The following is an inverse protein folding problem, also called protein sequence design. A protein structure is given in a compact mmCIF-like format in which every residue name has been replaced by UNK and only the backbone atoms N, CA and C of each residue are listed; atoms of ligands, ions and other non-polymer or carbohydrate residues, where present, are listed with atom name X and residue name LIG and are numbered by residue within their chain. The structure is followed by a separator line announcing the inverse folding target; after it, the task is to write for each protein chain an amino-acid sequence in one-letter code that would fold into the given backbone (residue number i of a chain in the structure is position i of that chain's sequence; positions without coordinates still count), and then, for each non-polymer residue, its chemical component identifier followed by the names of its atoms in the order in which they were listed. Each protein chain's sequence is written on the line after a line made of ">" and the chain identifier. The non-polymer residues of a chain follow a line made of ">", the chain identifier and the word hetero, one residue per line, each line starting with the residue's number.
data_IF_524357558227
#
_entry.id   IF_524357558227
#
_cell.length_a   1.000
_cell.length_b   1.000
_cell.length_c   1.000
_cell.angle_alpha   90.00
_cell.angle_beta   90.00
_cell.angle_gamma   90.00
#
_symmetry.space_group_name_H-M   'P 1'
#
loop_
_entity.id
_entity.type
_entity.pdbx_description
1 polymer ?
#
# COMPACT_ATOMS: atom_id res chain seq x y z
N UNK A 1 -21.03 75.76 -23.49
CA UNK A 1 -20.26 74.86 -22.83
C UNK A 1 -20.58 73.28 -22.38
N UNK A 2 -22.10 72.67 -23.26
CA UNK A 2 -22.95 72.22 -21.84
C UNK A 2 -22.77 70.68 -22.86
N UNK A 3 -23.08 70.69 -24.63
CA UNK A 3 -22.99 69.66 -25.13
C UNK A 3 -22.06 68.59 -24.86
N UNK A 4 -20.69 69.01 -24.50
CA UNK A 4 -19.26 67.83 -24.63
C UNK A 4 -19.31 66.73 -23.07
N UNK A 5 -20.26 67.17 -22.15
CA UNK A 5 -20.05 66.47 -21.26
C UNK A 5 -21.09 65.04 -21.51
N UNK A 6 -22.14 65.27 -21.79
CA UNK A 6 -23.42 63.98 -22.05
C UNK A 6 -22.41 63.37 -23.11
N UNK A 7 -21.92 63.25 -24.17
CA UNK A 7 -21.73 62.75 -24.90
C UNK A 7 -20.20 61.68 -24.45
N UNK A 8 -19.31 62.03 -24.26
CA UNK A 8 -18.41 61.63 -22.52
C UNK A 8 -18.69 60.54 -21.77
N UNK A 9 -19.73 60.57 -21.05
CA UNK A 9 -20.54 60.24 -20.06
C UNK A 9 -21.38 58.69 -20.59
N UNK A 10 -22.01 58.89 -21.60
CA UNK A 10 -22.29 57.97 -22.72
C UNK A 10 -21.50 56.60 -23.22
N UNK A 11 -20.12 57.04 -23.97
CA UNK A 11 -19.12 56.53 -23.96
C UNK A 11 -18.61 55.33 -23.00
N UNK A 12 -18.65 56.32 -21.49
CA UNK A 12 -18.07 55.59 -20.78
C UNK A 12 -18.82 53.95 -20.31
N UNK A 13 -20.37 54.56 -20.19
CA UNK A 13 -21.33 53.21 -19.53
C UNK A 13 -21.06 52.30 -20.65
N UNK A 14 -21.13 53.19 -21.84
CA UNK A 14 -21.46 51.31 -22.89
C UNK A 14 -19.76 50.70 -23.17
N UNK A 15 -18.83 51.02 -22.79
CA UNK A 15 -17.60 50.55 -22.32
C UNK A 15 -17.69 49.87 -21.08
N UNK A 16 -18.28 50.18 -20.16
CA UNK A 16 -18.22 49.39 -18.97
C UNK A 16 -19.06 48.23 -18.75
N UNK A 17 -20.25 48.30 -19.31
CA UNK A 17 -21.30 47.44 -19.42
C UNK A 17 -20.63 46.09 -20.91
N UNK A 18 -19.61 46.97 -21.55
CA UNK A 18 -19.41 45.66 -22.58
C UNK A 18 -18.32 44.94 -22.07
N UNK A 19 -17.46 45.73 -20.91
CA UNK A 19 -16.26 44.82 -20.40
C UNK A 19 -17.09 43.48 -19.45
N UNK A 20 -17.72 44.42 -18.60
CA UNK A 20 -18.77 43.49 -17.63
C UNK A 20 -19.23 42.55 -18.30
N UNK A 21 -20.10 42.50 -19.07
CA UNK A 21 -20.86 41.30 -20.20
C UNK A 21 -19.33 40.28 -20.83
N UNK A 22 -18.37 41.15 -20.84
CA UNK A 22 -16.94 40.10 -21.28
C UNK A 22 -16.60 38.56 -20.02
N UNK A 23 -16.60 39.95 -19.12
CA UNK A 23 -16.16 39.18 -17.90
C UNK A 23 -17.14 37.83 -17.03
N UNK A 24 -18.26 38.00 -17.66
CA UNK A 24 -19.32 36.89 -17.31
C UNK A 24 -19.50 35.94 -18.03
N UNK A 25 -19.13 36.24 -19.48
CA UNK A 25 -19.05 35.19 -20.50
C UNK A 25 -18.04 33.99 -20.61
N UNK A 26 -16.94 34.67 -19.83
CA UNK A 26 -15.70 34.05 -19.58
C UNK A 26 -15.53 32.97 -18.35
N UNK A 27 -16.56 33.34 -17.37
CA UNK A 27 -16.91 32.53 -16.44
C UNK A 27 -17.78 31.43 -16.08
N UNK A 28 -18.16 31.29 -17.53
CA UNK A 28 -19.29 30.13 -17.65
C UNK A 28 -18.60 29.37 -18.28
N UNK A 29 -17.20 28.85 -19.19
CA UNK A 29 -16.79 28.18 -19.96
C UNK A 29 -15.63 27.41 -19.13
N UNK A 30 -15.41 27.46 -17.40
CA UNK A 30 -14.45 26.96 -16.76
C UNK A 30 -14.59 25.60 -15.69
N UNK A 31 -16.46 25.32 -15.86
CA UNK A 31 -17.33 24.52 -14.58
C UNK A 31 -17.14 23.46 -15.47
N UNK A 32 -17.48 23.14 -16.52
CA UNK A 32 -18.06 21.47 -17.32
C UNK A 32 -16.67 20.75 -17.44
N UNK A 33 -15.44 20.82 -16.96
CA UNK A 33 -14.39 19.47 -17.06
C UNK A 33 -14.74 18.68 -15.64
N UNK A 34 -16.07 18.11 -15.76
CA UNK A 34 -16.29 17.14 -14.94
C UNK A 34 -15.35 16.01 -15.64
N UNK A 35 -14.02 15.62 -14.99
CA UNK A 35 -13.64 14.08 -15.44
C UNK A 35 -14.31 13.14 -14.77
N UNK A 36 -15.30 12.81 -16.19
CA UNK A 36 -15.74 11.82 -15.78
C UNK A 36 -14.53 10.53 -15.29
N UNK A 37 -14.82 10.25 -14.07
CA UNK A 37 -13.94 8.95 -12.98
C UNK A 37 -14.38 7.79 -14.01
N UNK A 38 -13.49 7.86 -14.85
CA UNK A 38 -13.25 6.33 -15.73
C UNK A 38 -13.19 4.97 -14.89
N UNK A 39 -14.48 4.39 -15.09
CA UNK A 39 -14.01 2.99 -14.00
C UNK A 39 -12.60 2.73 -14.30
N UNK A 40 -11.78 2.16 -13.41
CA UNK A 40 -10.46 1.47 -13.90
C UNK A 40 -10.67 0.04 -14.76
N UNK A 41 -10.14 -0.36 -16.01
CA UNK A 41 -10.23 -1.47 -16.82
C UNK A 41 -9.54 -2.78 -16.17
N UNK A 42 -9.86 -3.91 -15.91
CA UNK A 42 -9.54 -5.16 -15.52
C UNK A 42 -7.84 -5.43 -16.19
N UNK A 43 -7.49 -4.49 -16.89
CA UNK A 43 -6.25 -4.98 -17.33
C UNK A 43 -5.64 -3.80 -16.91
N UNK A 44 -5.65 -2.38 -16.20
CA UNK A 44 -5.66 -1.54 -15.39
C UNK A 44 -5.26 -2.23 -13.84
N UNK A 45 -6.08 -2.85 -13.50
CA UNK A 45 -6.03 -3.73 -12.27
C UNK A 45 -5.03 -5.15 -12.33
N UNK A 46 -5.18 -5.92 -13.37
CA UNK A 46 -3.94 -6.63 -13.20
C UNK A 46 -3.01 -6.20 -13.12
N UNK A 47 -2.59 -4.80 -13.94
CA UNK A 47 -0.85 -4.46 -14.04
C UNK A 47 -0.74 -3.85 -12.78
N UNK A 48 -1.53 -3.28 -11.85
CA UNK A 48 -1.40 -3.06 -10.65
C UNK A 48 -1.53 -4.03 -9.40
N UNK A 49 -1.87 -5.39 -9.72
CA UNK A 49 -1.55 -6.13 -9.15
C UNK A 49 -0.35 -7.29 -9.17
N UNK A 50 0.61 -6.76 -10.11
CA UNK A 50 1.64 -6.98 -10.57
C UNK A 50 3.36 -6.07 -9.34
N UNK A 51 2.36 -5.09 -9.72
CA UNK A 51 3.13 -4.64 -8.35
C UNK A 51 3.06 -4.71 -6.92
N UNK A 52 1.86 -5.16 -6.88
CA UNK A 52 1.26 -5.26 -5.75
C UNK A 52 2.17 -6.87 -5.04
N UNK A 53 1.88 -7.66 -5.87
CA UNK A 53 2.27 -9.36 -5.72
C UNK A 53 4.38 -8.85 -5.81
N UNK A 54 4.72 -8.04 -6.59
CA UNK A 54 6.32 -7.95 -6.01
C UNK A 54 6.66 -7.35 -4.96
N UNK A 55 5.82 -6.61 -4.39
CA UNK A 55 6.21 -6.11 -2.30
C UNK A 55 5.86 -7.18 -1.69
N UNK A 56 4.57 -7.82 -1.95
CA UNK A 56 4.05 -8.92 -1.06
C UNK A 56 5.33 -10.33 -1.00
N UNK A 57 5.71 -10.78 -2.19
CA UNK A 57 6.99 -11.65 -2.25
C UNK A 57 7.99 -11.25 -1.94
N UNK A 58 8.86 -10.11 -1.85
CA UNK A 58 9.90 -9.47 -1.22
C UNK A 58 10.32 -10.12 0.22
N UNK A 59 11.14 -10.03 0.68
CA UNK A 59 11.47 -10.66 1.87
C UNK A 59 11.03 -9.99 3.32
N UNK A 60 10.87 -8.95 3.26
CA UNK A 60 10.50 -8.02 4.23
C UNK A 60 8.92 -8.49 4.23
N UNK A 61 8.30 -8.94 3.57
CA UNK A 61 6.91 -9.68 3.85
C UNK A 61 6.75 -11.45 3.68
N UNK A 62 7.47 -11.68 3.01
CA UNK A 62 7.62 -13.41 2.62
C UNK A 62 7.88 -13.40 3.57
N UNK A 63 8.83 -13.28 4.46
CA UNK A 63 9.75 -13.77 5.74
C UNK A 63 8.48 -14.16 6.70
N UNK A 64 7.38 -13.48 6.93
CA UNK A 64 6.64 -13.70 7.72
C UNK A 64 5.69 -14.30 7.57
N UNK A 65 5.09 -14.03 6.16
CA UNK A 65 4.07 -15.12 4.92
C UNK A 65 4.63 -16.17 4.79
N UNK A 66 5.18 -17.02 5.75
CA UNK A 66 6.20 -18.25 5.49
C UNK A 66 4.73 -19.33 5.76
N UNK A 67 5.20 -20.11 4.92
CA UNK A 67 4.71 -21.84 5.21
C UNK A 67 5.21 -22.45 6.62
N UNK A 68 6.56 -22.13 6.61
CA UNK A 68 6.97 -22.94 7.77
C UNK A 68 6.49 -22.81 9.57
N UNK A 69 7.39 -23.99 9.94
CA UNK A 69 6.78 -23.85 11.90
C UNK A 69 7.35 -23.05 12.55
N UNK A 70 8.73 -21.98 11.72
CA UNK A 70 8.67 -21.01 12.30
C UNK A 70 9.09 -19.88 11.30
N UNK A 71 9.56 -18.39 11.93
CA UNK A 71 9.95 -17.35 10.83
C UNK A 71 11.24 -17.30 10.18
N UNK A 72 11.11 -17.00 8.85
CA UNK A 72 12.54 -16.63 8.08
C UNK A 72 12.82 -15.33 8.26
N UNK A 73 14.09 -15.07 8.33
CA UNK A 73 14.88 -13.64 8.31
C UNK A 73 15.56 -13.65 7.43
N UNK A 74 16.16 -12.07 6.86
CA UNK A 74 17.46 -12.04 6.08
C UNK A 74 16.77 -11.72 4.99
N UNK A 75 17.88 -11.36 3.48
CA UNK A 75 17.23 -11.67 2.33
C UNK A 75 17.38 -12.60 1.56
N UNK A 76 18.02 -14.26 2.27
CA UNK A 76 18.31 -15.27 1.61
C UNK A 76 17.29 -16.11 2.33
N UNK A 77 16.67 -14.86 3.51
CA UNK A 77 15.03 -16.13 3.93
C UNK A 77 15.40 -17.40 4.74
N UNK A 78 16.49 -16.97 5.21
CA UNK A 78 17.19 -18.72 6.07
C UNK A 78 16.32 -18.65 7.44
N UNK A 79 16.32 -19.32 8.30
CA UNK A 79 15.25 -19.83 9.65
C UNK A 79 15.74 -18.61 10.34
N UNK A 80 15.12 -18.69 10.75
CA UNK A 80 15.53 -17.55 12.40
C UNK A 80 16.50 -18.30 13.28
N UNK A 81 17.38 -17.45 13.79
CA UNK A 81 18.78 -17.77 14.16
C UNK A 81 18.36 -18.35 15.93
N UNK A 82 17.30 -17.86 16.58
CA UNK A 82 17.06 -17.99 18.07
C UNK A 82 16.10 -19.36 17.77
N UNK A 83 15.90 -20.39 17.27
CA UNK A 83 15.17 -21.51 17.32
C UNK A 83 13.70 -20.98 17.74
N UNK A 84 12.86 -19.94 17.42
CA UNK A 84 11.82 -19.25 17.39
C UNK A 84 10.83 -20.33 16.37
N UNK A 85 9.64 -20.76 17.11
CA UNK A 85 8.65 -21.30 16.32
C UNK A 85 7.81 -20.72 16.44
N UNK A 86 6.91 -20.70 15.20
CA UNK A 86 5.77 -20.38 14.96
C UNK A 86 4.49 -19.88 16.23
N UNK A 87 4.43 -21.02 16.91
CA UNK A 87 3.31 -21.21 18.10
C UNK A 87 1.87 -20.39 18.27
N UNK A 88 1.28 -20.20 18.85
CA UNK A 88 -0.19 -19.83 18.83
C UNK A 88 -0.37 -18.82 18.14
N UNK A 89 -0.99 -18.72 17.22
CA UNK A 89 -1.78 -16.84 16.47
C UNK A 89 -0.41 -16.36 15.91
N UNK A 90 0.59 -16.88 15.57
CA UNK A 90 1.88 -16.61 15.51
C UNK A 90 2.79 -15.95 15.98
N UNK A 91 2.37 -16.07 17.47
CA UNK A 91 3.34 -15.01 18.69
C UNK A 91 4.33 -15.76 18.88
N UNK A 92 5.08 -16.73 18.46
CA UNK A 92 6.09 -17.81 19.58
C UNK A 92 5.37 -18.71 20.07
N UNK A 93 6.07 -18.75 21.48
CA UNK A 93 5.96 -19.91 22.13
C UNK A 93 6.11 -19.59 23.78
N UNK A 94 5.58 -19.98 25.07
CA UNK A 94 6.16 -19.70 26.33
C UNK A 94 7.66 -19.77 26.50
N UNK A 95 8.17 -18.48 27.34
CA UNK A 95 9.86 -18.23 26.90
C UNK A 95 10.12 -17.64 25.93
N UNK A 96 9.50 -17.97 24.33
CA UNK A 96 10.04 -17.56 23.35
C UNK A 96 9.33 -16.33 22.18
N UNK A 97 8.22 -16.03 22.88
CA UNK A 97 7.31 -15.25 22.73
C UNK A 97 7.88 -14.06 21.68
N UNK A 98 7.60 -13.79 20.49
CA UNK A 98 8.17 -12.74 19.52
C UNK A 98 8.47 -11.27 20.18
N UNK A 99 7.54 -10.96 20.96
CA UNK A 99 7.14 -9.28 21.66
C UNK A 99 8.38 -9.59 22.82
N UNK A 100 9.21 -10.26 23.00
CA UNK A 100 10.35 -10.63 24.41
C UNK A 100 11.78 -10.03 23.98
N UNK A 101 11.72 -10.25 22.28
CA UNK A 101 12.99 -9.14 21.35
C UNK A 101 12.20 -8.42 20.73
N UNK A 102 11.03 -8.53 20.08
CA UNK A 102 10.63 -7.56 18.74
C UNK A 102 9.90 -6.61 19.80
N UNK A 103 10.46 -5.14 19.93
CA UNK A 103 9.68 -4.49 20.82
C UNK A 103 8.78 -3.58 20.10
N UNK A 104 8.38 -2.73 20.69
CA UNK A 104 7.28 -1.56 19.77
C UNK A 104 8.13 -0.67 18.71
N UNK A 105 9.36 -0.73 18.85
CA UNK A 105 10.20 -0.08 17.97
C UNK A 105 11.49 -1.07 17.62
N UNK A 106 12.24 -0.68 16.27
CA UNK A 106 13.71 -1.13 16.21
C UNK A 106 14.55 -0.54 16.91
N UNK A 107 15.36 -1.48 17.28
CA UNK A 107 16.60 -0.99 18.80
C UNK A 107 17.97 -0.88 17.99
N UNK A 108 18.52 0.17 17.45
CA UNK A 108 19.59 0.57 17.45
C UNK A 108 20.81 0.20 17.68
N UNK A 109 20.45 0.15 19.27
CA UNK A 109 21.59 -0.54 20.23
C UNK A 109 22.09 -2.00 19.70
N UNK A 110 21.08 -2.90 19.20
CA UNK A 110 20.95 -4.11 18.84
C UNK A 110 20.92 -4.88 17.30
N UNK A 111 20.26 -4.19 17.00
CA UNK A 111 19.68 -4.19 15.85
C UNK A 111 18.37 -5.20 15.77
N UNK A 112 18.01 -5.16 16.32
CA UNK A 112 16.97 -5.70 16.59
C UNK A 112 15.62 -5.59 16.20
N UNK A 113 15.01 -6.01 15.10
CA UNK A 113 14.01 -5.04 14.58
C UNK A 113 12.36 -5.17 15.55
N UNK A 114 11.80 -4.10 15.38
CA UNK A 114 10.38 -4.00 16.21
C UNK A 114 9.54 -3.12 15.53
N UNK A 115 8.02 -4.00 15.81
CA UNK A 115 6.83 -2.95 15.61
C UNK A 115 5.23 -2.98 16.42
N UNK A 116 5.11 -2.91 16.91
CA UNK A 116 3.88 -2.97 17.32
C UNK A 116 3.32 -4.07 16.75
N UNK A 117 2.88 -5.33 18.01
CA UNK A 117 2.14 -6.63 18.45
C UNK A 117 3.20 -7.57 17.20
N UNK A 118 4.55 -7.17 17.24
CA UNK A 118 4.99 -8.23 16.11
C UNK A 118 4.71 -9.98 15.97
N UNK A 119 4.44 -10.70 15.03
CA UNK A 119 4.08 -11.90 14.93
C UNK A 119 3.87 -12.25 13.41
N UNK A 120 4.18 -13.55 13.30
CA UNK A 120 4.12 -14.04 12.35
C UNK A 120 2.56 -14.07 11.00
N UNK A 121 2.05 -13.97 10.07
CA UNK A 121 1.00 -14.08 9.39
C UNK A 121 0.10 -15.21 9.30
N UNK A 122 -0.76 -15.19 9.49
CA UNK A 122 -1.22 -16.56 9.60
C UNK A 122 -1.49 -17.64 8.20
N UNK A 123 -0.96 -18.90 8.83
CA UNK A 123 -0.70 -19.89 7.87
C UNK A 123 -1.83 -20.09 6.48
N UNK A 124 -2.71 -19.57 6.50
CA UNK A 124 -3.85 -19.14 5.45
C UNK A 124 -3.50 -17.61 4.81
N UNK A 125 -2.61 -17.10 5.09
CA UNK A 125 -2.23 -16.33 4.43
C UNK A 125 -0.45 -16.22 3.83
N UNK A 126 0.00 -17.33 3.53
CA UNK A 126 1.30 -17.69 2.80
C UNK A 126 1.73 -17.46 1.58
N UNK A 127 2.68 -16.91 1.12
CA UNK A 127 3.47 -16.86 -0.14
C UNK A 127 4.28 -17.99 -0.17
N UNK A 128 4.39 -18.64 0.41
CA UNK A 128 5.18 -19.68 -0.59
C UNK A 128 4.63 -20.99 -0.14
N UNK A 129 4.97 -22.25 -0.37
CA UNK A 129 4.87 -23.45 0.05
C UNK A 129 5.96 -23.50 0.70
N UNK A 130 6.23 -25.26 1.25
CA UNK A 130 6.43 -25.85 2.43
C UNK A 130 8.27 -26.06 1.58
N UNK A 131 8.41 -25.98 0.31
CA UNK A 131 9.28 -26.39 -0.22
C UNK A 131 10.13 -24.84 -0.23
N UNK A 132 10.02 -23.90 0.05
CA UNK A 132 10.12 -22.82 0.31
C UNK A 132 9.85 -21.78 -1.44
N UNK A 133 9.19 -22.30 -1.65
CA UNK A 133 8.87 -22.06 -3.64
C UNK A 133 8.07 -20.86 -2.92
N UNK A 134 8.14 -19.60 -4.01
CA UNK A 134 7.35 -18.51 -4.14
C UNK A 134 5.56 -19.02 -4.20
N UNK A 135 4.86 -18.76 -4.05
CA UNK A 135 3.00 -19.27 -4.39
C UNK A 135 3.28 -18.21 -6.02
N UNK A 136 2.63 -18.74 -6.88
CA UNK A 136 2.48 -17.71 -8.06
C UNK A 136 1.36 -16.35 -8.27
N UNK A 137 1.42 -15.56 -8.72
CA UNK A 137 0.67 -14.71 -8.51
C UNK A 137 -1.00 -14.85 -8.83
N UNK A 138 -0.95 -15.99 -9.02
CA UNK A 138 -2.75 -16.07 -9.30
C UNK A 138 -2.82 -16.54 -7.64
N UNK A 139 -1.85 -17.31 -6.91
CA UNK A 139 -2.26 -18.32 -5.96
C UNK A 139 -2.12 -16.95 -5.02
N UNK A 140 -1.48 -16.18 -4.49
CA UNK A 140 -1.38 -15.55 -3.87
C UNK A 140 -2.54 -14.26 -4.06
N UNK A 141 -3.05 -13.64 -5.11
CA UNK A 141 -3.91 -13.18 -5.27
C UNK A 141 -5.71 -13.43 -4.82
N UNK A 142 -5.49 -14.80 -4.90
CA UNK A 142 -6.58 -15.30 -4.36
C UNK A 142 -6.94 -15.89 -3.25
N UNK A 143 -5.80 -15.93 -2.62
CA UNK A 143 -5.39 -16.35 -1.26
C UNK A 143 -5.60 -14.52 -0.22
N UNK A 144 -5.60 -13.29 -1.00
CA UNK A 144 -5.72 -12.13 -0.16
C UNK A 144 -6.91 -12.01 -0.54
N UNK A 145 -7.89 -12.41 -1.22
CA UNK A 145 -9.42 -11.88 -1.57
C UNK A 145 -10.15 -12.82 -1.04
N UNK A 146 -9.51 -13.73 -0.63
CA UNK A 146 -10.49 -15.21 -0.12
C UNK A 146 -10.75 -14.82 1.81
N UNK A 147 -12.00 -14.00 1.60
CA UNK A 147 -12.17 -13.30 2.84
C UNK A 147 -12.26 -14.55 4.05
N UNK A 148 -12.09 -16.03 4.03
CA UNK A 148 -12.42 -16.90 5.12
C UNK A 148 -10.66 -17.14 5.17
N UNK A 149 -9.86 -16.59 4.40
CA UNK A 149 -8.31 -16.70 4.73
C UNK A 149 -7.29 -15.19 5.62
N UNK A 150 -8.38 -14.23 4.62
CA UNK A 150 -7.67 -12.90 5.23
C UNK A 150 -8.11 -12.39 6.52
N UNK A 151 -8.70 -12.86 7.46
CA UNK A 151 -9.67 -12.85 8.32
C UNK A 151 -10.91 -11.42 8.36
N UNK A 152 -11.32 -11.36 7.10
CA UNK A 152 -12.86 -10.83 6.54
C UNK A 152 -12.78 -10.07 6.23
N UNK A 153 -11.89 -9.37 5.59
CA UNK A 153 -11.08 -8.13 4.94
C UNK A 153 -11.51 -8.31 3.36
N UNK A 154 -12.04 -7.04 3.22
CA UNK A 154 -12.42 -6.76 1.61
C UNK A 154 -11.46 -5.78 0.97
N UNK A 155 -11.52 -5.27 -0.33
CA UNK A 155 -11.10 -4.07 -1.03
C UNK A 155 -10.21 -3.26 -0.17
N UNK A 156 -11.32 -2.81 0.19
CA UNK A 156 -11.01 -1.39 1.07
C UNK A 156 -10.14 -1.96 2.28
N UNK A 157 -10.55 -3.01 3.16
CA UNK A 157 -9.94 -3.40 4.26
C UNK A 157 -8.64 -3.74 4.09
N UNK A 158 -8.65 -4.87 2.74
CA UNK A 158 -6.92 -4.51 2.01
C UNK A 158 -6.36 -3.19 1.90
N UNK A 159 -6.98 -2.59 1.80
CA UNK A 159 -6.07 -1.25 1.20
C UNK A 159 -5.58 -0.81 2.64
N UNK A 160 -6.69 -0.52 3.33
CA UNK A 160 -6.41 0.07 4.95
C UNK A 160 -5.17 -1.01 5.72
N UNK A 161 -5.32 -2.04 5.41
CA UNK A 161 -4.08 -2.95 6.32
C UNK A 161 -2.75 -2.21 5.40
N UNK A 162 -2.93 -2.28 4.17
CA UNK A 162 -1.58 -2.04 3.42
C UNK A 162 -1.04 -0.48 3.76
N UNK A 163 -2.06 0.84 4.36
CA UNK A 163 -1.70 1.54 4.66
C UNK A 163 -1.23 1.73 6.29
N UNK A 164 -1.95 1.26 6.93
CA UNK A 164 -1.73 1.65 8.27
C UNK A 164 -1.05 0.12 9.20
N UNK A 165 -1.40 -1.21 8.80
CA UNK A 165 -0.93 -1.96 10.02
C UNK A 165 0.94 -1.85 10.00
N UNK A 166 0.87 -1.45 11.51
CA UNK A 166 2.47 -1.63 11.79
C UNK A 166 3.55 -2.28 11.41
N UNK A 167 3.22 -3.47 11.23
CA UNK A 167 3.93 -4.99 10.77
C UNK A 167 4.27 -4.87 8.97
N UNK A 168 3.28 -4.04 8.33
CA UNK A 168 3.65 -4.04 7.29
C UNK A 168 4.38 -2.77 6.80
N UNK A 169 4.19 -1.03 7.46
CA UNK A 169 4.77 -0.30 7.48
C UNK A 169 6.29 -0.45 8.12
N UNK A 170 6.53 -1.44 8.84
CA UNK A 170 8.32 -2.35 9.60
C UNK A 170 8.60 -2.32 7.73
N UNK A 171 7.87 -3.34 7.17
CA UNK A 171 9.06 -3.16 5.87
C UNK A 171 9.65 -2.29 5.06
N UNK A 172 9.19 -0.84 5.07
CA UNK A 172 9.77 0.14 4.98
C UNK A 172 10.58 0.72 5.50
N UNK A 173 10.45 0.61 6.96
CA UNK A 173 11.57 1.27 8.20
C UNK A 173 12.25 -0.25 8.99
N UNK A 174 13.07 -0.66 8.14
CA UNK A 174 13.14 -2.41 8.98
C UNK A 174 14.13 -2.40 9.70
N UNK A 175 14.85 -0.94 10.38
CA UNK A 175 15.84 -0.14 10.98
C UNK A 175 17.21 -0.77 10.56
N UNK A 176 18.35 -1.25 11.27
CA UNK A 176 19.73 -1.40 10.58
C UNK A 176 19.71 -3.54 11.56
N UNK A 177 20.55 -3.83 10.75
CA UNK A 177 21.17 -4.85 11.13
C UNK A 177 22.44 -5.10 12.30
N UNK A 178 22.76 -5.98 13.28
CA UNK A 178 23.62 -5.58 14.45
C UNK A 178 24.77 -4.69 14.20
N UNK A 179 25.52 -5.26 13.01
CA UNK A 179 26.38 -4.76 12.08
C UNK A 179 26.74 -3.21 12.13
N UNK A 180 25.34 -2.87 11.60
CA UNK A 180 25.11 -1.61 11.61
C UNK A 180 24.68 -1.32 10.07
N UNK A 181 24.87 -1.83 9.74
CA UNK A 181 23.87 -2.24 7.71
C UNK A 181 22.90 -2.08 7.61
N UNK A 182 22.56 -1.42 6.45
CA UNK A 182 20.97 -1.16 6.36
C UNK A 182 20.50 -2.14 5.80
N UNK A 183 19.33 -2.73 6.21
CA UNK A 183 18.63 -3.72 5.49
C UNK A 183 17.93 -3.63 4.50
N UNK A 184 18.01 -4.17 3.42
CA UNK A 184 17.07 -4.07 1.95
C UNK A 184 15.44 -3.34 1.87
N UNK A 185 15.27 -3.28 1.39
CA UNK A 185 13.74 -2.37 1.09
C UNK A 185 12.82 -3.10 -0.12
N UNK A 186 11.64 -3.05 0.57
CA UNK A 186 10.62 -3.08 -1.22
C UNK A 186 11.78 -2.39 -2.52
N UNK A 187 11.15 -2.82 -3.80
CA UNK A 187 11.46 -2.72 -5.01
C UNK A 187 10.74 -0.64 -5.11
N UNK A 188 9.24 -0.99 -4.29
CA UNK A 188 8.69 -0.20 -4.43
C UNK A 188 8.53 0.82 -3.42
N UNK A 189 8.36 2.58 -3.22
CA UNK A 189 8.05 2.84 -2.09
C UNK A 189 7.07 2.46 -1.21
N UNK A 190 6.56 2.84 0.16
CA UNK A 190 5.45 2.21 0.66
C UNK A 190 4.44 3.02 -0.06
N UNK A 191 4.38 4.47 -0.36
CA UNK A 191 3.24 5.08 -1.12
C UNK A 191 3.08 4.59 -2.53
N UNK A 192 4.17 3.81 -3.79
CA UNK A 192 3.73 3.20 -4.43
C UNK A 192 3.17 2.04 -4.16
N UNK A 193 3.12 1.21 -3.09
CA UNK A 193 2.67 0.39 -2.87
C UNK A 193 1.26 0.08 -2.53
N UNK A 194 0.70 1.49 -2.06
CA UNK A 194 -0.50 1.91 -1.40
C UNK A 194 -1.24 2.60 -2.71
N UNK A 195 -0.80 2.51 -3.73
CA UNK A 195 -1.48 3.12 -4.56
C UNK A 195 -1.60 1.83 -5.42
N UNK A 196 -0.57 1.17 -5.95
CA UNK A 196 -0.65 0.17 -6.90
C UNK A 196 -2.37 -0.35 -5.96
N UNK A 197 -1.95 -0.64 -4.74
CA UNK A 197 -3.28 -1.84 -4.14
C UNK A 197 -4.61 -1.05 -4.22
N UNK A 198 -4.40 0.36 -4.32
CA UNK A 198 -5.88 1.13 -4.44
C UNK A 198 -6.26 1.05 -5.36
N UNK A 199 -4.89 0.92 -6.69
CA UNK A 199 -5.66 1.28 -8.29
C UNK A 199 -6.13 -0.57 -7.97
N UNK A 200 -5.85 -1.56 -7.77
CA UNK A 200 -6.35 -2.88 -8.14
C UNK A 200 -7.50 -2.77 -7.30
N UNK A 201 -7.68 -2.47 -6.08
CA UNK A 201 -9.01 -2.39 -5.54
C UNK A 201 -10.17 -1.69 -6.10
N UNK A 202 -10.05 -0.72 -7.30
CA UNK A 202 -10.66 0.20 -7.56
C UNK A 202 -11.07 -0.45 -8.75
N UNK A 203 -10.55 -1.38 -9.81
CA UNK A 203 -10.46 -2.27 -10.09
C UNK A 203 -11.21 -3.73 -9.83
N UNK A 204 -11.95 -3.91 -8.88
CA UNK A 204 -12.73 -4.83 -8.09
C UNK A 204 -11.64 -6.12 -8.30
N UNK A 205 -10.72 -5.95 -7.62
CA UNK A 205 -9.55 -7.17 -7.29
C UNK A 205 -9.56 -7.79 -8.02
N UNK A 206 -9.21 -8.00 -9.82
CA UNK A 206 -9.00 -8.86 -10.37
C UNK A 206 -7.67 -9.68 -10.53
N UNK A 207 -7.32 -11.04 -10.12
CA UNK A 207 -6.77 -11.51 -10.27
C UNK A 207 -6.12 -12.62 -11.45
N UNK A 208 -4.73 -12.60 -11.82
CA UNK A 208 -4.37 -13.30 -12.81
C UNK A 208 -4.72 -14.68 -13.54
N UNK A 209 -4.71 -15.26 -14.40
CA UNK A 209 -5.75 -16.62 -14.98
C UNK A 209 -3.97 -17.39 -14.34
N UNK A 210 -4.49 -18.90 -14.17
CA UNK A 210 -3.44 -19.59 -13.79
C UNK A 210 -3.60 -20.78 -12.77
N UNK A 211 -2.92 -21.58 -12.40
CA UNK A 211 -2.71 -22.34 -11.47
C UNK A 211 -2.43 -21.82 -9.93
#
# INVERSE_FOLDING_TARGET
>A
MSANRSLVLRSFVVTLVAIACWMVLSSVEMANATTAATNPKPADGLAAWDSVYSVLTYPRCINCHTATNYPQQGDDRHRHFANVIRGPEGKGVAGLNCISCHQEKNSDATGVPGAHGWHLAPLSMRWQDLNDRKLTSAEVCRALIDRKKNHGLDGPGLLKHHQEEPLVLWAWNPGRRPDGSARSLPTLTHAQFVEATRRWVAAGTPCPKGP
#
